data_IF_909520184165
#
_entry.id   IF_909520184165
#
_cell.length_a   1.000
_cell.length_b   1.000
_cell.length_c   1.000
_cell.angle_alpha   90.00
_cell.angle_beta   90.00
_cell.angle_gamma   90.00
#
_symmetry.space_group_name_H-M   'P 1'
#
loop_
_entity.id
_entity.type
_entity.pdbx_description
1 polymer ?
#
# COMPACT_ATOMS: atom_id res chain seq x y z
N UNK A 1 4.84 13.89 25.74
CA UNK A 1 5.26 12.72 25.56
C UNK A 1 4.25 11.72 25.34
N UNK A 2 3.44 11.08 26.35
CA UNK A 2 2.47 10.19 25.67
C UNK A 2 1.69 10.32 24.45
N UNK A 3 1.35 12.21 24.08
CA UNK A 3 0.76 11.34 22.86
C UNK A 3 1.93 11.67 21.48
N UNK A 4 3.07 11.67 21.77
CA UNK A 4 4.36 11.27 21.20
C UNK A 4 4.39 9.95 20.53
N UNK A 5 4.59 9.58 21.75
CA UNK A 5 4.39 7.23 22.03
C UNK A 5 3.39 6.91 21.51
N UNK A 6 1.83 7.49 20.91
CA UNK A 6 0.53 7.29 20.86
C UNK A 6 0.90 7.10 19.34
N UNK A 7 1.50 8.07 18.75
CA UNK A 7 1.68 8.38 17.23
C UNK A 7 2.96 8.03 16.98
N UNK A 8 3.93 7.12 17.70
CA UNK A 8 4.71 6.60 17.46
C UNK A 8 4.31 5.12 17.37
N UNK A 9 3.52 4.39 18.03
CA UNK A 9 2.74 3.35 18.23
C UNK A 9 1.94 3.30 16.86
N UNK A 10 1.26 4.16 16.96
CA UNK A 10 -0.07 3.74 15.64
C UNK A 10 0.81 4.27 13.95
N UNK A 11 1.57 4.78 13.56
CA UNK A 11 2.49 5.20 12.79
C UNK A 11 4.09 4.84 12.33
N UNK A 12 4.80 4.27 13.37
CA UNK A 12 5.96 4.15 13.71
C UNK A 12 7.33 5.42 13.32
N UNK A 13 6.06 6.23 12.63
CA UNK A 13 7.33 7.35 11.91
C UNK A 13 6.47 8.44 12.56
N UNK A 14 6.80 9.54 12.99
CA UNK A 14 6.03 10.90 12.63
C UNK A 14 6.60 11.69 11.88
N UNK A 15 5.55 12.22 10.97
CA UNK A 15 6.12 13.40 9.98
C UNK A 15 4.97 14.31 10.00
N UNK A 16 4.87 15.12 9.35
CA UNK A 16 4.29 16.67 9.42
C UNK A 16 2.52 16.09 8.75
N UNK A 17 2.73 15.37 7.26
CA UNK A 17 1.56 15.02 6.89
C UNK A 17 0.84 13.95 7.64
N UNK A 18 1.24 13.49 8.99
CA UNK A 18 0.62 12.67 9.82
C UNK A 18 0.13 13.26 10.73
N UNK A 19 0.74 14.67 11.52
CA UNK A 19 -0.22 15.49 12.08
C UNK A 19 -0.73 16.13 11.45
N UNK A 20 -0.67 16.64 10.32
CA UNK A 20 -2.24 17.21 9.83
C UNK A 20 -3.46 16.24 9.49
N UNK A 21 -3.18 15.01 9.45
CA UNK A 21 -4.39 13.87 9.74
C UNK A 21 -4.81 13.84 10.76
N UNK A 22 -4.52 13.95 11.71
CA UNK A 22 -4.62 13.61 13.32
C UNK A 22 -5.36 15.22 13.34
N UNK A 23 -5.10 16.30 13.02
CA UNK A 23 -5.86 17.87 13.43
C UNK A 23 -5.82 17.88 14.70
N UNK A 24 -3.91 17.80 14.82
CA UNK A 24 -3.56 18.21 16.48
C UNK A 24 -3.52 19.56 16.74
N UNK A 25 -4.37 20.09 17.81
CA UNK A 25 -3.77 21.42 18.18
C UNK A 25 -2.58 21.87 18.06
N UNK A 26 -2.15 22.89 17.39
CA UNK A 26 -0.76 23.81 17.11
C UNK A 26 -0.19 23.25 16.16
N UNK A 27 -1.08 21.76 15.58
CA UNK A 27 -0.32 21.11 14.08
C UNK A 27 1.46 20.23 14.75
N UNK A 28 2.11 20.09 13.73
CA UNK A 28 3.39 19.62 13.64
C UNK A 28 4.05 20.59 14.07
N UNK A 29 4.13 22.06 14.06
CA UNK A 29 5.25 22.99 15.06
C UNK A 29 4.42 23.15 16.25
N UNK A 30 3.48 22.64 16.20
CA UNK A 30 3.18 22.82 17.96
C UNK A 30 3.58 21.43 18.47
N UNK A 31 4.00 20.31 18.15
CA UNK A 31 4.90 19.10 18.52
C UNK A 31 6.27 18.89 18.39
N UNK A 32 6.90 19.98 17.33
CA UNK A 32 7.98 20.22 17.07
C UNK A 32 9.06 20.28 18.41
N UNK A 33 9.13 21.40 18.84
CA UNK A 33 10.01 21.13 20.31
C UNK A 33 9.88 19.88 21.08
N UNK A 34 8.57 19.50 21.03
CA UNK A 34 8.71 17.95 22.13
C UNK A 34 9.71 17.08 21.40
N UNK A 35 9.35 16.87 20.12
CA UNK A 35 9.98 15.96 19.21
C UNK A 35 11.66 15.93 18.87
N UNK A 36 12.13 17.45 18.90
CA UNK A 36 13.52 17.99 19.15
C UNK A 36 14.31 17.13 20.64
N UNK A 37 13.45 17.98 21.99
CA UNK A 37 13.87 17.74 23.18
C UNK A 37 13.98 16.30 23.22
N UNK A 38 13.23 15.11 22.66
CA UNK A 38 13.54 13.85 22.38
C UNK A 38 14.63 13.26 21.78
N UNK A 39 15.03 13.81 20.71
CA UNK A 39 15.85 13.52 20.05
C UNK A 39 17.37 14.12 20.23
N UNK A 40 17.27 14.89 21.02
CA UNK A 40 18.39 15.31 22.14
C UNK A 40 18.68 15.06 23.18
N UNK A 41 17.88 13.86 23.81
CA UNK A 41 17.72 13.15 24.88
C UNK A 41 17.88 11.61 24.07
N UNK A 42 18.06 11.03 22.96
CA UNK A 42 18.28 10.16 22.16
C UNK A 42 16.93 8.66 22.42
N UNK A 43 15.87 9.73 22.83
CA UNK A 43 15.14 8.74 22.68
C UNK A 43 14.16 8.90 21.13
N UNK A 44 14.75 9.62 20.26
CA UNK A 44 13.97 9.61 18.97
C UNK A 44 15.39 9.87 17.74
N UNK A 45 15.23 9.28 16.44
CA UNK A 45 16.28 9.41 15.59
C UNK A 45 15.43 10.39 14.71
N UNK A 46 16.12 11.23 13.95
CA UNK A 46 15.67 12.19 12.79
C UNK A 46 16.05 11.96 11.64
N UNK A 47 15.12 11.45 10.28
CA UNK A 47 15.94 10.92 9.47
C UNK A 47 14.75 11.53 8.29
N UNK A 48 14.83 10.48 6.77
CA UNK A 48 14.03 10.68 5.85
C UNK A 48 13.64 9.52 5.71
N UNK A 49 12.63 8.88 6.45
CA UNK A 49 12.15 6.99 6.58
C UNK A 49 11.03 6.97 5.53
N UNK A 50 9.88 8.02 5.55
CA UNK A 50 8.95 7.95 4.52
C UNK A 50 8.89 8.64 3.20
N UNK A 51 8.93 8.43 1.95
CA UNK A 51 9.11 9.17 0.68
C UNK A 51 8.04 10.36 0.78
N UNK A 52 7.87 11.06 0.18
CA UNK A 52 7.09 12.57 -0.04
C UNK A 52 6.45 13.09 1.22
N UNK A 53 7.12 12.58 2.51
CA UNK A 53 6.54 13.43 4.28
C UNK A 53 7.83 14.25 4.18
N UNK A 54 8.27 14.84 3.66
CA UNK A 54 9.21 15.95 3.87
C UNK A 54 9.91 15.32 4.64
N UNK A 55 11.23 16.17 4.91
CA UNK A 55 12.71 16.30 5.94
C UNK A 55 12.07 16.35 7.70
N UNK A 56 11.73 16.45 7.99
CA UNK A 56 11.23 16.68 9.46
C UNK A 56 10.60 15.27 9.74
N UNK A 57 10.92 14.27 9.89
CA UNK A 57 10.26 12.85 10.25
C UNK A 57 11.59 12.29 11.40
N UNK A 58 10.82 11.56 12.60
CA UNK A 58 11.11 11.20 13.34
C UNK A 58 10.91 9.76 13.53
N UNK A 59 11.84 8.61 14.18
CA UNK A 59 11.14 7.67 14.54
C UNK A 59 12.00 7.05 15.56
N UNK A 60 11.54 6.19 16.79
CA UNK A 60 12.30 5.31 17.60
C UNK A 60 13.35 4.76 16.63
N UNK A 61 14.55 4.05 17.83
CA UNK A 61 16.03 3.11 17.33
C UNK A 61 14.61 1.99 16.63
N UNK A 62 14.22 1.13 17.34
CA UNK A 62 13.66 -0.08 17.15
C UNK A 62 12.57 -0.06 15.77
N UNK A 63 11.70 1.08 15.29
CA UNK A 63 11.35 1.23 13.84
C UNK A 63 12.69 1.67 13.16
N UNK A 64 13.47 2.22 13.22
CA UNK A 64 14.74 2.21 12.06
C UNK A 64 15.50 0.79 11.68
N UNK A 65 15.63 0.00 13.06
CA UNK A 65 16.01 -0.69 12.64
C UNK A 65 14.89 -1.69 12.01
N UNK A 66 13.79 -1.97 12.31
CA UNK A 66 13.18 -2.95 11.70
C UNK A 66 12.63 -1.99 10.31
N UNK A 67 13.16 -1.19 10.16
CA UNK A 67 13.03 -0.61 8.72
C UNK A 67 13.92 -1.05 7.90
N UNK A 68 15.35 -1.11 8.66
CA UNK A 68 16.50 -1.48 7.97
C UNK A 68 16.14 -3.00 7.85
N UNK A 69 15.84 -3.65 8.44
CA UNK A 69 15.95 -5.35 8.22
C UNK A 69 14.71 -5.60 7.29
N UNK A 70 13.36 -4.86 7.37
CA UNK A 70 12.91 -4.55 5.79
C UNK A 70 13.52 -4.39 4.61
N UNK A 71 14.01 -3.79 4.58
CA UNK A 71 14.82 -3.03 3.58
C UNK A 71 15.25 -4.06 2.87
N UNK A 72 16.18 -4.68 3.30
CA UNK A 72 16.83 -5.71 2.72
C UNK A 72 16.39 -6.89 2.06
N UNK A 73 15.15 -7.17 2.80
CA UNK A 73 14.42 -8.80 1.70
C UNK A 73 13.01 -8.06 2.02
N UNK A 74 13.03 -6.96 1.04
CA UNK A 74 11.71 -6.93 0.79
C UNK A 74 10.43 -7.96 0.30
N UNK A 75 9.54 -8.03 1.03
CA UNK A 75 8.12 -8.90 0.54
C UNK A 75 7.22 -8.02 0.18
N UNK A 76 6.29 -8.39 -0.98
CA UNK A 76 4.88 -8.22 -1.50
C UNK A 76 3.91 -7.95 -0.17
N UNK A 77 2.82 -7.17 0.42
CA UNK A 77 2.34 -7.39 1.24
C UNK A 77 0.89 -7.00 0.81
N UNK A 78 -0.26 -7.52 1.22
CA UNK A 78 -1.71 -7.19 0.39
C UNK A 78 -2.44 -6.60 1.77
N UNK A 79 -2.82 -5.59 1.43
CA UNK A 79 -3.74 -4.72 2.52
C UNK A 79 -4.87 -4.63 2.21
N UNK A 80 -5.96 -3.82 3.38
CA UNK A 80 -7.47 -2.95 2.19
C UNK A 80 -6.83 -2.01 1.86
N UNK A 81 -7.47 -1.30 1.19
CA UNK A 81 -7.39 0.03 0.71
C UNK A 81 -7.68 0.75 1.94
N UNK A 82 -8.33 0.96 3.00
CA UNK A 82 -8.46 1.41 3.90
C UNK A 82 -7.73 1.26 5.36
N UNK A 83 -6.90 0.44 4.97
CA UNK A 83 -6.14 -0.35 6.51
C UNK A 83 -5.32 0.71 6.83
N UNK A 84 -4.82 1.33 8.48
CA UNK A 84 -4.33 2.54 8.90
C UNK A 84 -2.83 2.00 8.59
N UNK A 85 -2.40 0.86 7.68
CA UNK A 85 -0.88 0.83 7.77
C UNK A 85 -0.42 1.04 6.25
N UNK A 86 -1.52 1.03 5.34
CA UNK A 86 -1.58 1.85 4.31
C UNK A 86 -1.72 3.58 3.77
N UNK A 87 -0.45 4.43 3.63
CA UNK A 87 -0.78 5.04 3.78
C UNK A 87 -0.73 6.10 2.32
N UNK A 88 -1.18 5.51 1.86
CA UNK A 88 -1.50 6.05 0.30
C UNK A 88 -3.59 6.76 0.21
N UNK A 89 -3.26 7.78 -0.08
CA UNK A 89 -4.87 8.53 -0.32
C UNK A 89 -5.08 8.88 0.85
N UNK A 90 -4.15 8.79 1.74
CA UNK A 90 -5.01 9.68 3.04
C UNK A 90 -3.34 10.51 3.55
N UNK A 91 -2.27 10.10 3.81
CA UNK A 91 -0.56 10.57 4.77
C UNK A 91 0.01 11.17 2.94
N UNK A 92 0.44 10.25 2.07
CA UNK A 92 0.93 10.42 0.82
C UNK A 92 -0.07 10.00 -0.61
N UNK A 93 0.07 10.95 -1.29
CA UNK A 93 -0.58 10.94 -2.74
C UNK A 93 -0.43 9.45 -3.20
N UNK A 94 -1.47 8.85 -4.04
CA UNK A 94 -1.37 7.66 -5.08
C UNK A 94 0.01 8.25 -6.29
N UNK A 95 0.29 7.08 -6.10
CA UNK A 95 1.93 7.45 -7.01
C UNK A 95 1.40 7.31 -8.22
N UNK A 96 1.62 8.29 -9.11
CA UNK A 96 1.80 8.23 -11.09
C UNK A 96 1.63 6.77 -11.58
N UNK A 97 2.63 5.93 -11.33
CA UNK A 97 2.76 4.90 -11.51
C UNK A 97 1.10 3.96 -11.75
N UNK A 98 0.51 4.52 -10.78
CA UNK A 98 -1.20 3.41 -10.74
C UNK A 98 -1.96 4.64 -11.45
N UNK A 99 -1.74 5.40 -11.99
CA UNK A 99 -2.65 6.96 -12.46
C UNK A 99 -2.52 6.96 -13.89
N UNK A 100 -3.17 8.08 -14.03
CA UNK A 100 -4.04 8.07 -15.47
C UNK A 100 -5.30 7.54 -16.20
N UNK A 101 -5.30 6.52 -15.78
CA UNK A 101 -6.19 5.61 -16.21
C UNK A 101 -7.96 5.93 -15.64
N UNK A 102 -9.06 5.35 -16.23
CA UNK A 102 -10.40 5.77 -16.24
C UNK A 102 -10.78 5.43 -14.92
N UNK A 103 -9.98 4.04 -14.02
CA UNK A 103 -10.28 4.77 -12.70
C UNK A 103 -8.89 4.96 -11.92
N UNK A 104 -9.37 5.67 -11.30
CA UNK A 104 -8.73 6.37 -9.79
C UNK A 104 -8.50 5.11 -8.64
N UNK A 105 -7.05 5.42 -7.99
CA UNK A 105 -7.11 4.64 -6.65
C UNK A 105 -7.78 5.29 -5.52
N UNK A 106 -8.75 5.01 -4.74
CA UNK A 106 -9.24 5.63 -4.02
C UNK A 106 -9.50 4.18 -2.45
N UNK A 107 -9.52 5.26 -0.97
CA UNK A 107 -9.68 4.54 -0.45
C UNK A 107 -10.89 4.10 -0.17
N UNK A 108 -11.68 2.92 -0.53
CA UNK A 108 -12.14 2.41 -0.19
C UNK A 108 -12.47 0.76 -0.17
N UNK A 109 -13.82 0.37 0.94
CA UNK A 109 -13.96 -0.76 1.58
C UNK A 109 -13.90 -1.69 0.35
N UNK A 110 -13.32 -3.03 0.26
CA UNK A 110 -13.39 -4.09 -0.57
C UNK A 110 -12.40 -3.73 -2.15
N UNK A 111 -11.44 -2.69 -1.97
CA UNK A 111 -10.40 -2.76 -2.58
C UNK A 111 -9.58 -3.01 -2.10
N UNK A 112 -8.34 -3.23 -2.68
CA UNK A 112 -7.04 -4.13 -1.96
C UNK A 112 -5.76 -3.10 -2.66
N UNK A 113 -4.82 -3.15 -2.19
CA UNK A 113 -3.69 -2.58 -2.66
C UNK A 113 -2.30 -3.71 -1.81
N UNK A 114 -1.38 -3.71 -2.88
CA UNK A 114 -0.13 -4.54 -2.84
C UNK A 114 1.21 -3.56 -3.14
N UNK A 115 1.70 -3.79 -1.71
CA UNK A 115 2.89 -3.12 -1.15
C UNK A 115 4.34 -3.72 -1.25
N UNK A 116 5.34 -3.61 -1.86
CA UNK A 116 6.62 -4.12 -1.62
C UNK A 116 7.59 -2.97 -1.15
N UNK A 117 8.38 -3.15 -0.14
CA UNK A 117 9.15 -2.13 0.05
C UNK A 117 8.25 -0.59 0.30
N UNK A 118 7.07 -0.79 0.39
CA UNK A 118 6.34 0.50 0.93
C UNK A 118 6.46 1.51 -0.29
N UNK A 119 6.51 0.59 -1.76
CA UNK A 119 6.09 0.97 -2.90
C UNK A 119 4.75 0.27 -3.44
N UNK A 120 4.01 0.93 -3.97
CA UNK A 120 2.31 0.31 -4.37
C UNK A 120 2.62 -0.06 -5.65
N UNK A 121 2.58 -1.71 -5.93
CA UNK A 121 2.13 -1.99 -7.16
C UNK A 121 1.33 -2.93 -7.79
N UNK A 122 0.28 -2.51 -6.90
CA UNK A 122 -0.85 -2.92 -7.60
C UNK A 122 -2.33 -2.29 -6.56
N UNK A 123 -2.94 -2.13 -7.46
CA UNK A 123 -4.41 -1.64 -6.67
C UNK A 123 -5.89 -2.26 -7.35
N UNK A 124 -6.49 -3.34 -6.34
CA UNK A 124 -7.67 -3.66 -7.16
C UNK A 124 -8.90 -3.68 -6.33
N UNK A 125 -9.92 -3.69 -7.13
CA UNK A 125 -11.45 -3.70 -6.94
C UNK A 125 -12.06 -4.90 -7.31
N UNK A 126 -11.80 -5.87 -6.87
CA UNK A 126 -12.32 -7.17 -6.67
C UNK A 126 -14.32 -7.02 -7.47
N UNK A 127 -14.83 -6.03 -6.54
CA UNK A 127 -16.57 -5.87 -7.36
C UNK A 127 -16.72 -4.91 -8.45
N UNK A 128 -15.77 -3.89 -8.78
CA UNK A 128 -16.02 -3.60 -9.98
C UNK A 128 -15.39 -3.95 -11.28
N UNK A 129 -14.76 -5.19 -11.00
CA UNK A 129 -13.89 -5.98 -11.92
C UNK A 129 -12.52 -4.88 -12.29
N UNK A 130 -11.78 -4.15 -11.80
CA UNK A 130 -10.67 -3.42 -12.13
C UNK A 130 -9.89 -3.96 -11.58
N UNK A 131 -8.38 -3.56 -12.05
CA UNK A 131 -7.06 -3.93 -11.57
C UNK A 131 -6.11 -2.90 -11.85
N UNK A 132 -5.47 -2.18 -11.54
CA UNK A 132 -4.54 -1.56 -11.53
C UNK A 132 -3.15 -1.71 -10.93
N UNK A 133 -2.27 -2.07 -12.21
CA UNK A 133 -0.65 -2.39 -12.09
C UNK A 133 0.27 -1.01 -11.96
N UNK A 134 1.38 -1.15 -11.75
CA UNK A 134 2.67 -0.66 -11.77
C UNK A 134 2.99 -0.64 -13.29
N UNK A 135 3.18 0.94 -13.81
CA UNK A 135 3.43 0.58 -15.29
C UNK A 135 5.08 0.70 -15.23
N UNK A 136 5.66 1.05 -14.61
CA UNK A 136 7.02 0.93 -14.38
C UNK A 136 7.46 -0.62 -14.22
N UNK A 137 8.48 -1.09 -15.23
CA UNK A 137 9.31 -2.16 -15.27
C UNK A 137 9.76 -2.92 -14.06
N UNK A 138 8.30 -3.34 -12.72
CA UNK A 138 9.51 -4.05 -11.95
C UNK A 138 9.36 -4.98 -11.69
N UNK A 139 10.22 -6.20 -11.88
CA UNK A 139 10.34 -7.38 -11.67
C UNK A 139 9.45 -7.63 -10.32
N UNK A 140 9.02 -7.51 -9.58
CA UNK A 140 8.51 -7.09 -8.14
C UNK A 140 6.82 -7.20 -8.83
N UNK A 141 6.47 -6.98 -9.72
CA UNK A 141 4.87 -7.57 -10.93
C UNK A 141 4.56 -8.37 -10.39
N UNK A 142 5.15 -9.55 -10.63
CA UNK A 142 4.94 -10.81 -10.80
C UNK A 142 4.68 -11.94 -9.15
N UNK A 143 5.61 -11.41 -8.42
CA UNK A 143 5.12 -10.84 -6.92
C UNK A 143 3.84 -10.75 -6.27
N UNK A 144 3.52 -9.54 -6.82
CA UNK A 144 2.58 -8.70 -6.56
C UNK A 144 1.14 -9.49 -7.04
N UNK A 145 1.13 -9.97 -8.33
CA UNK A 145 0.25 -10.63 -8.68
C UNK A 145 -0.24 -11.70 -8.13
N UNK A 146 0.89 -12.67 -7.59
CA UNK A 146 0.85 -13.71 -6.73
C UNK A 146 0.23 -13.73 -5.07
N UNK A 147 0.66 -12.93 -4.80
CA UNK A 147 0.57 -12.03 -3.79
C UNK A 147 -1.40 -12.03 -3.33
N UNK A 148 -1.59 -11.04 -4.62
CA UNK A 148 -3.12 -10.90 -4.70
C UNK A 148 -4.06 -11.67 -5.16
N UNK A 149 -3.39 -12.74 -5.80
CA UNK A 149 -3.89 -13.79 -6.17
C UNK A 149 -4.38 -14.76 -4.56
N UNK A 150 -3.40 -15.23 -4.04
CA UNK A 150 -3.53 -15.67 -2.82
C UNK A 150 -4.47 -15.04 -1.45
N UNK A 151 -4.36 -13.94 -1.47
CA UNK A 151 -5.17 -12.85 -0.45
C UNK A 151 -6.59 -13.35 -1.03
N UNK A 152 -6.43 -12.98 -2.08
CA UNK A 152 -8.60 -13.20 -3.06
C UNK A 152 -9.04 -14.69 -2.72
N UNK A 153 -7.86 -15.51 -2.90
CA UNK A 153 -8.06 -17.10 -2.47
C UNK A 153 -8.54 -17.14 -0.96
N UNK A 154 -7.87 -16.67 -0.17
CA UNK A 154 -8.01 -17.05 0.91
C UNK A 154 -9.85 -16.23 1.43
N UNK A 155 -9.63 -15.00 1.01
CA UNK A 155 -10.95 -14.21 1.04
C UNK A 155 -12.21 -15.08 0.41
N UNK A 156 -11.77 -15.86 -0.39
CA UNK A 156 -12.74 -16.17 -0.83
C UNK A 156 -13.43 -17.93 -0.04
N UNK A 157 -12.32 -18.61 0.04
CA UNK A 157 -12.80 -19.56 1.05
C UNK A 157 -13.53 -19.45 2.44
N UNK A 158 -12.75 -17.81 2.86
CA UNK A 158 -13.53 -17.14 4.52
C UNK A 158 -14.48 -16.72 3.98
N UNK A 159 -15.37 -17.03 2.85
CA UNK A 159 -16.91 -16.23 2.39
C UNK A 159 -17.14 -15.09 2.57
N UNK A 160 -16.04 -14.32 2.51
CA UNK A 160 -15.68 -12.89 2.08
C UNK A 160 -16.37 -12.58 0.79
N UNK A 161 -15.56 -13.46 -0.23
CA UNK A 161 -16.55 -13.30 -1.60
C UNK A 161 -16.79 -14.54 -1.85
N UNK A 162 -17.86 -14.51 -2.81
CA UNK A 162 -18.91 -15.94 -3.27
C UNK A 162 -18.81 -15.41 -4.64
N UNK A 163 -18.01 -17.10 -5.36
CA UNK A 163 -18.32 -17.59 -6.57
C UNK A 163 -17.25 -17.11 -7.52
N UNK A 164 -16.11 -16.53 -6.79
CA UNK A 164 -14.69 -16.33 -7.39
C UNK A 164 -14.51 -14.49 -8.29
N UNK A 165 -13.12 -14.20 -8.39
CA UNK A 165 -13.08 -12.58 -8.17
C UNK A 165 -12.62 -12.72 -10.22
N UNK A 166 -13.37 -11.73 -11.01
CA UNK A 166 -12.91 -11.60 -12.03
C UNK A 166 -12.48 -10.72 -12.15
N UNK A 167 -11.53 -9.98 -12.92
CA UNK A 167 -10.76 -8.83 -13.59
C UNK A 167 -11.24 -8.84 -15.12
N UNK A 168 -11.69 -7.36 -15.45
CA UNK A 168 -12.21 -7.96 -16.89
C UNK A 168 -11.11 -6.38 -17.83
N UNK A 169 -10.38 -6.22 -17.02
CA UNK A 169 -9.04 -4.87 -17.54
C UNK A 169 -7.98 -4.74 -16.50
N UNK A 170 -6.97 -4.57 -16.90
CA UNK A 170 -6.05 -4.01 -16.27
C UNK A 170 -5.16 -2.81 -16.77
N UNK A 171 -5.18 -1.66 -15.86
CA UNK A 171 -4.77 -0.46 -16.73
C UNK A 171 -5.57 0.18 -17.82
N UNK A 172 -7.11 0.06 -18.04
CA UNK A 172 -7.99 0.29 -19.18
C UNK A 172 -7.78 -0.92 -20.69
N UNK A 173 -6.56 -1.82 -20.27
CA UNK A 173 -6.53 -2.56 -21.17
C UNK A 173 -7.53 -4.12 -21.10
N UNK A 174 -8.10 -4.70 -22.02
CA UNK A 174 -9.02 -5.36 -21.96
C UNK A 174 -8.48 -6.66 -21.59
N UNK A 175 -8.47 -7.70 -20.59
CA UNK A 175 -7.87 -9.27 -20.24
C UNK A 175 -8.26 -10.26 -20.79
N UNK A 176 -8.90 -9.63 -21.95
CA UNK A 176 -9.27 -11.11 -22.99
C UNK A 176 -8.35 -11.68 -23.79
N UNK A 177 -7.31 -10.25 -24.17
CA UNK A 177 -6.57 -10.41 -25.21
C UNK A 177 -4.97 -11.31 -24.61
N UNK A 178 -4.46 -11.85 -25.23
CA UNK A 178 -2.97 -12.10 -25.17
C UNK A 178 -1.50 -11.01 -24.96
N UNK A 179 -2.19 -10.30 -24.15
CA UNK A 179 -1.32 -9.48 -23.20
C UNK A 179 -0.62 -9.82 -22.25
N UNK A 180 0.12 -8.91 -21.67
CA UNK A 180 1.29 -8.90 -20.80
C UNK A 180 0.54 -9.60 -18.93
N UNK A 181 -0.33 -8.20 -19.13
CA UNK A 181 -1.13 -8.46 -18.07
C UNK A 181 -1.71 -10.08 -17.77
N UNK A 182 -2.59 -10.32 -19.10
CA UNK A 182 -3.18 -11.52 -18.90
C UNK A 182 -1.91 -12.48 -18.48
N UNK A 183 -0.89 -12.71 -19.12
CA UNK A 183 -0.07 -14.06 -18.77
C UNK A 183 0.43 -13.61 -17.41
N UNK A 184 0.86 -12.59 -16.75
CA UNK A 184 1.61 -12.20 -15.25
C UNK A 184 0.27 -12.80 -14.43
N UNK A 185 -1.13 -12.77 -14.40
CA UNK A 185 -2.65 -13.25 -13.75
C UNK A 185 -2.61 -14.53 -13.88
N UNK A 186 -1.79 -15.19 -15.15
CA UNK A 186 -2.08 -16.53 -15.58
C UNK A 186 -1.33 -17.58 -15.03
N UNK A 187 0.29 -17.04 -14.59
CA UNK A 187 1.26 -16.83 -13.79
C UNK A 187 0.54 -17.48 -12.40
N UNK A 188 -0.04 -16.41 -11.85
CA UNK A 188 -0.44 -15.97 -10.83
C UNK A 188 -1.61 -16.94 -10.17
N UNK A 189 -2.21 -18.00 -10.97
CA UNK A 189 -3.68 -19.09 -10.96
C UNK A 189 -4.66 -18.00 -11.29
N UNK A 190 -4.82 -17.23 -12.20
CA UNK A 190 -6.01 -16.55 -12.92
C UNK A 190 -6.15 -17.64 -14.22
N UNK A 191 -7.25 -17.89 -14.50
CA UNK A 191 -7.97 -18.65 -15.95
C UNK A 191 -8.65 -17.71 -16.58
N UNK A 192 -8.55 -17.65 -17.75
CA UNK A 192 -9.00 -17.00 -18.95
C UNK A 192 -9.96 -17.43 -18.79
N UNK A 193 -11.34 -16.14 -18.68
CA UNK A 193 -12.88 -16.33 -18.91
C UNK A 193 -13.42 -15.73 -20.42
N UNK A 194 -14.28 -15.54 -21.02
CA UNK A 194 -14.32 -14.85 -22.09
C UNK A 194 -15.08 -13.19 -21.89
N UNK A 195 -15.29 -12.52 -20.08
CA UNK A 195 -14.72 -11.25 -20.02
C UNK A 195 -13.37 -11.43 -19.34
N UNK A 196 -12.52 -11.47 -19.39
CA UNK A 196 -11.07 -11.37 -18.54
C UNK A 196 -10.46 -12.66 -18.14
N UNK A 197 -10.14 -12.02 -17.01
CA UNK A 197 -9.08 -13.43 -16.31
C UNK A 197 -10.48 -13.56 -14.76
N UNK A 198 -10.15 -15.15 -14.34
CA UNK A 198 -10.76 -15.24 -13.39
C UNK A 198 -10.17 -16.11 -12.26
N UNK A 199 -10.02 -16.09 -11.18
CA UNK A 199 -9.82 -16.54 -10.12
C UNK A 199 -10.93 -17.71 -9.70
N UNK A 200 -10.54 -18.61 -9.12
CA UNK A 200 -11.22 -19.77 -8.22
C UNK A 200 -11.02 -19.66 -6.91
N UNK A 201 -11.73 -20.81 -5.94
CA UNK A 201 -10.94 -20.92 -4.71
C UNK A 201 -10.43 -22.28 -4.83
#
# INVERSE_FOLDING_TARGET
IARVEALLDRYGVIAPPMIDKERLAGGFSGLYPVLRRMEEHGALMRGMFVSGCGAAQFASRQTVDALRACAAEPSAVVLDATDPANLYGSVIAWPRTIGGFSIRPARRSGASVVLRGGRLLAYAVPRSHHLLLAQDADPALQQACNELAYALQRNLRDGGIRGGVTFCDANDEPLTARGEWSRMLHVAGFVPVPQGMRLYC
#
